data_IF_671866612510
#
_entry.id   IF_671866612510
#
_cell.length_a   1.000
_cell.length_b   1.000
_cell.length_c   1.000
_cell.angle_alpha   90.00
_cell.angle_beta   90.00
_cell.angle_gamma   90.00
#
_symmetry.space_group_name_H-M   'P 1'
#
loop_
_entity.id
_entity.type
_entity.pdbx_description
1 polymer ?
#
# COMPACT_ATOMS: atom_id res chain seq x y z
N UNK A 1 8.78 22.35 10.90
CA UNK A 1 8.16 23.61 11.60
C UNK A 1 6.81 23.19 11.67
N UNK A 2 5.86 23.35 12.57
CA UNK A 2 4.41 24.15 13.18
C UNK A 2 3.52 24.99 13.42
N UNK A 3 3.40 25.86 12.35
CA UNK A 3 2.53 26.63 12.45
C UNK A 3 3.57 27.76 13.13
N UNK A 4 4.83 27.76 12.67
CA UNK A 4 6.45 28.46 12.50
C UNK A 4 7.08 28.45 13.84
N UNK A 5 6.60 27.12 14.17
CA UNK A 5 7.32 26.82 15.37
C UNK A 5 8.42 25.50 15.43
N UNK A 6 9.09 25.22 15.42
CA UNK A 6 10.33 24.41 15.50
C UNK A 6 10.05 23.14 16.38
N UNK A 7 9.90 22.04 15.13
CA UNK A 7 9.91 21.06 16.67
C UNK A 7 10.66 19.92 16.41
N UNK A 8 10.74 19.81 18.25
CA UNK A 8 11.81 18.46 18.45
C UNK A 8 12.38 17.41 17.53
N UNK A 9 11.02 16.78 17.39
CA UNK A 9 11.00 15.76 16.22
C UNK A 9 10.67 15.66 14.74
N UNK A 10 11.78 14.59 13.98
CA UNK A 10 11.24 15.07 12.60
C UNK A 10 9.85 14.17 12.11
N UNK A 11 9.61 15.01 11.17
CA UNK A 11 7.83 13.78 10.56
C UNK A 11 8.36 12.09 11.17
N UNK A 12 9.37 11.36 11.24
CA UNK A 12 9.33 10.19 11.27
C UNK A 12 8.88 9.76 12.71
N UNK A 13 9.97 10.41 13.57
CA UNK A 13 9.80 10.42 14.78
C UNK A 13 8.52 10.56 15.38
N UNK A 14 7.60 11.49 14.74
CA UNK A 14 6.54 11.76 15.41
C UNK A 14 5.48 10.46 15.09
N UNK A 15 6.06 9.91 13.74
CA UNK A 15 5.31 8.38 13.28
C UNK A 15 5.46 7.55 14.10
N UNK A 16 6.84 7.18 14.56
CA UNK A 16 6.81 6.28 15.50
C UNK A 16 6.65 6.46 17.10
N UNK A 17 6.66 7.64 16.82
CA UNK A 17 6.06 8.20 18.50
C UNK A 17 4.50 7.38 18.86
N UNK A 18 4.00 7.80 17.65
CA UNK A 18 2.40 6.92 17.97
C UNK A 18 2.21 5.39 18.16
N UNK A 19 3.22 4.67 18.00
CA UNK A 19 3.69 3.42 18.38
C UNK A 19 4.24 3.35 19.73
N UNK A 20 5.15 3.73 20.02
CA UNK A 20 5.57 4.20 21.25
C UNK A 20 4.22 4.88 22.18
N UNK A 21 3.25 5.15 22.13
CA UNK A 21 2.07 5.92 22.87
C UNK A 21 1.45 4.99 22.92
N UNK A 22 1.21 4.49 21.80
CA UNK A 22 -0.38 3.59 21.65
C UNK A 22 -0.03 2.36 21.14
N UNK A 23 0.90 1.76 21.41
CA UNK A 23 1.37 0.47 20.78
C UNK A 23 1.42 -0.41 21.48
N UNK A 24 0.01 -0.45 22.46
CA UNK A 24 -0.30 -1.72 24.01
C UNK A 24 -0.69 -3.10 23.27
N UNK A 25 -0.66 -3.20 22.08
CA UNK A 25 -1.19 -4.68 20.57
C UNK A 25 -0.37 -5.23 19.63
N UNK A 26 1.03 -4.02 19.41
CA UNK A 26 1.67 -4.17 18.74
C UNK A 26 2.90 -5.12 19.51
N UNK A 27 2.85 -6.37 18.38
CA UNK A 27 4.27 -7.06 19.54
C UNK A 27 5.52 -6.86 18.73
N UNK A 28 5.21 -6.21 17.36
CA UNK A 28 6.73 -5.91 16.47
C UNK A 28 6.32 -4.98 15.58
N UNK A 29 7.12 -3.96 15.68
CA UNK A 29 6.85 -3.06 14.70
C UNK A 29 8.28 -2.42 14.48
N UNK A 30 8.69 -1.60 13.24
CA UNK A 30 9.75 -1.04 12.90
C UNK A 30 11.34 -1.24 12.94
N UNK A 31 11.26 -2.85 13.17
CA UNK A 31 12.35 -3.54 13.39
C UNK A 31 12.46 -5.02 12.79
N UNK A 32 11.27 -5.05 11.86
CA UNK A 32 11.39 -6.70 10.63
C UNK A 32 10.58 -5.52 9.48
N UNK A 33 10.57 -6.81 8.37
CA UNK A 33 10.12 -6.60 7.27
C UNK A 33 8.52 -5.89 7.62
N UNK A 34 7.09 -6.69 8.41
CA UNK A 34 6.17 -6.32 8.45
C UNK A 34 6.23 -6.11 10.20
N UNK A 35 5.04 -5.81 10.24
CA UNK A 35 4.42 -5.28 11.61
C UNK A 35 3.77 -6.44 12.02
N UNK A 36 3.38 -6.65 13.85
CA UNK A 36 2.66 -7.94 14.09
C UNK A 36 2.32 -6.73 15.26
N UNK A 37 0.53 -7.28 15.10
CA UNK A 37 -0.56 -7.15 15.77
C UNK A 37 -1.02 -8.62 16.47
N UNK A 38 -1.15 -8.05 18.12
CA UNK A 38 -1.61 -9.31 18.47
C UNK A 38 -3.29 -9.25 17.61
N UNK A 39 -3.42 -10.75 17.51
CA UNK A 39 -4.64 -10.82 16.85
C UNK A 39 -5.55 -11.34 17.96
N UNK A 40 -6.34 -12.77 18.05
CA UNK A 40 -7.21 -13.38 18.86
C UNK A 40 -7.16 -14.84 18.72
N UNK A 41 -7.68 -15.44 20.38
CA UNK A 41 -7.00 -16.94 20.19
C UNK A 41 -8.31 -17.23 19.39
N UNK A 42 -8.01 -18.24 18.48
CA UNK A 42 -9.29 -18.57 17.30
C UNK A 42 -8.75 -20.39 17.10
N UNK A 43 -9.62 -20.72 16.47
CA UNK A 43 -9.31 -22.59 15.87
C UNK A 43 -8.70 -22.33 14.66
N UNK A 44 -7.50 -22.76 14.57
CA UNK A 44 -6.76 -22.97 13.28
C UNK A 44 -7.06 -24.82 12.96
N UNK A 45 -6.96 -24.83 12.15
CA UNK A 45 -7.08 -26.89 10.95
C UNK A 45 -5.71 -26.36 10.30
N UNK A 46 -4.39 -26.78 10.55
CA UNK A 46 -3.31 -27.17 10.07
C UNK A 46 -2.41 -28.45 10.59
N UNK A 47 -1.60 -28.83 9.46
CA UNK A 47 -0.92 -30.08 9.98
C UNK A 47 0.20 -29.77 11.22
N UNK A 48 0.32 -30.66 12.01
CA UNK A 48 1.00 -30.85 12.75
C UNK A 48 2.22 -30.92 12.27
N UNK A 49 3.44 -29.73 12.74
CA UNK A 49 4.58 -29.62 12.24
C UNK A 49 5.69 -31.29 12.14
N UNK A 50 5.49 -31.61 13.67
CA UNK A 50 5.92 -33.36 13.80
C UNK A 50 5.39 -34.66 12.96
N UNK A 51 4.34 -34.49 13.04
CA UNK A 51 3.36 -35.57 12.24
C UNK A 51 3.15 -35.99 11.05
N UNK A 52 2.86 -34.37 10.33
CA UNK A 52 2.13 -34.00 9.38
C UNK A 52 0.86 -33.94 8.86
N UNK A 53 -0.04 -34.38 10.23
CA UNK A 53 -1.16 -34.39 10.51
C UNK A 53 -2.18 -33.59 10.64
N UNK A 54 -3.16 -33.28 9.74
CA UNK A 54 -3.97 -32.05 10.36
C UNK A 54 -5.05 -32.17 11.02
N UNK A 55 -4.49 -31.05 12.12
CA UNK A 55 -5.80 -30.90 13.15
C UNK A 55 -5.70 -29.94 13.68
N UNK A 56 -7.05 -29.77 14.31
CA UNK A 56 -7.28 -28.64 15.46
C UNK A 56 -6.65 -28.50 16.23
N UNK A 57 -6.34 -27.05 15.94
CA UNK A 57 -5.52 -26.12 17.30
C UNK A 57 -6.13 -25.01 17.87
N UNK A 58 -6.10 -24.81 19.10
CA UNK A 58 -6.34 -23.34 19.97
C UNK A 58 -5.34 -22.08 20.10
N UNK A 59 -4.88 -21.92 18.89
CA UNK A 59 -3.56 -20.81 19.32
C UNK A 59 -4.16 -19.30 19.37
N UNK A 60 -3.04 -18.70 19.52
CA UNK A 60 -3.52 -16.82 19.60
C UNK A 60 -2.62 -16.83 18.26
N UNK A 61 -3.73 -15.95 17.19
CA UNK A 61 -3.55 -16.00 15.64
C UNK A 61 -3.44 -14.25 15.59
N UNK A 62 -1.91 -13.86 15.44
CA UNK A 62 -1.37 -12.48 15.29
C UNK A 62 -1.70 -12.01 13.98
N UNK A 63 -2.05 -11.07 13.38
CA UNK A 63 -1.58 -10.20 12.38
C UNK A 63 -0.39 -9.91 11.81
N UNK A 64 -0.61 -9.92 10.52
CA UNK A 64 1.10 -9.48 10.02
C UNK A 64 0.30 -8.47 9.28
N UNK A 65 1.23 -7.02 9.22
CA UNK A 65 0.81 -6.13 8.37
C UNK A 65 1.54 -5.66 7.25
N UNK A 66 2.03 -5.40 6.59
CA UNK A 66 2.81 -4.52 5.66
C UNK A 66 2.02 -3.55 4.40
N UNK A 67 2.97 -2.83 4.41
CA UNK A 67 2.56 -1.68 3.23
C UNK A 67 3.68 -1.23 2.28
N UNK A 68 4.09 -1.49 1.17
CA UNK A 68 4.55 -1.22 0.45
C UNK A 68 4.09 0.02 -0.78
N UNK A 69 4.73 0.63 -1.22
CA UNK A 69 4.82 1.71 -2.67
C UNK A 69 5.46 1.45 -3.67
N UNK A 70 4.80 1.21 -4.64
CA UNK A 70 5.76 1.02 -6.10
C UNK A 70 5.53 2.17 -7.18
N UNK A 71 6.02 2.84 -6.92
CA UNK A 71 5.31 4.08 -7.52
C UNK A 71 6.15 4.51 -9.07
N UNK A 72 6.88 4.44 -9.26
CA UNK A 72 7.72 4.95 -10.73
C UNK A 72 7.36 3.90 -11.61
N UNK A 73 7.91 2.54 -11.40
CA UNK A 73 7.68 1.44 -11.67
C UNK A 73 6.14 1.17 -12.59
N UNK A 74 4.86 1.81 -11.76
CA UNK A 74 3.45 1.53 -11.69
C UNK A 74 3.46 2.82 -13.10
N UNK A 75 3.93 3.89 -12.59
CA UNK A 75 4.03 5.21 -14.07
C UNK A 75 4.27 4.69 -15.07
N UNK A 76 5.43 3.86 -15.38
CA UNK A 76 5.91 3.75 -16.46
C UNK A 76 4.96 2.15 -17.17
N UNK A 77 4.76 1.06 -16.32
CA UNK A 77 4.38 0.06 -17.00
C UNK A 77 2.98 -0.27 -15.91
N UNK A 78 1.89 0.42 -15.63
CA UNK A 78 0.97 -0.09 -14.60
C UNK A 78 0.77 -1.22 -14.18
N UNK A 79 0.63 -2.39 -15.35
CA UNK A 79 0.27 -3.67 -14.99
C UNK A 79 1.62 -4.87 -13.88
N UNK A 80 2.49 -4.46 -15.04
CA UNK A 80 3.68 -5.02 -14.16
C UNK A 80 4.33 -3.90 -13.11
N UNK A 81 3.88 -3.39 -13.00
CA UNK A 81 4.74 -2.57 -12.27
C UNK A 81 3.75 -2.57 -10.60
N UNK A 82 2.34 -2.44 -10.89
CA UNK A 82 1.53 -2.74 -9.64
C UNK A 82 1.79 -4.61 -9.36
N UNK A 83 1.96 -5.23 -10.43
CA UNK A 83 2.14 -6.64 -10.14
C UNK A 83 3.28 -6.68 -9.29
N UNK A 84 4.13 -6.10 -9.58
CA UNK A 84 5.68 -6.30 -8.96
C UNK A 84 5.80 -5.63 -7.43
N UNK A 85 5.05 -4.54 -7.33
CA UNK A 85 4.69 -3.98 -6.14
C UNK A 85 4.03 -5.09 -4.69
N UNK A 86 2.80 -5.69 -5.23
CA UNK A 86 2.46 -6.66 -4.68
C UNK A 86 3.35 -7.55 -4.30
N UNK A 87 4.06 -8.12 -5.49
CA UNK A 87 5.03 -9.43 -4.76
C UNK A 87 6.28 -8.85 -3.92
N UNK A 88 6.57 -7.69 -4.09
CA UNK A 88 7.38 -7.17 -3.26
C UNK A 88 6.85 -7.34 -1.78
N UNK A 89 5.46 -6.63 -1.69
CA UNK A 89 4.82 -6.96 -0.69
C UNK A 89 4.53 -8.21 0.42
N UNK A 90 4.42 -9.17 -0.68
CA UNK A 90 3.76 -10.73 -0.22
C UNK A 90 5.45 -11.19 0.19
N UNK A 91 6.40 -10.85 -0.36
CA UNK A 91 7.99 -11.59 -0.33
C UNK A 91 7.94 -10.80 1.19
N UNK A 92 8.07 -9.75 1.71
CA UNK A 92 8.57 -9.07 2.76
C UNK A 92 7.79 -9.80 4.34
N UNK A 93 5.99 -10.32 3.84
CA UNK A 93 5.19 -11.00 4.80
C UNK A 93 5.98 -12.16 5.01
N UNK A 94 6.13 -12.83 3.84
CA UNK A 94 7.15 -14.58 4.19
C UNK A 94 8.05 -14.61 4.42
N UNK A 95 8.62 -13.20 4.74
CA UNK A 95 10.15 -12.86 5.11
C UNK A 95 10.33 -13.09 7.02
N UNK A 96 8.70 -12.74 7.48
CA UNK A 96 9.21 -12.06 8.80
C UNK A 96 9.31 -13.34 9.59
N UNK A 97 8.80 -14.52 9.36
CA UNK A 97 9.06 -16.03 10.19
C UNK A 97 8.40 -17.35 9.66
N UNK A 98 8.76 -18.34 10.00
CA UNK A 98 8.42 -19.76 9.30
C UNK A 98 6.66 -19.80 9.49
N UNK A 99 5.99 -18.62 10.53
CA UNK A 99 4.52 -19.19 10.40
C UNK A 99 3.56 -18.08 10.11
N UNK A 100 4.19 -17.53 8.79
CA UNK A 100 3.88 -16.42 8.33
C UNK A 100 3.26 -16.97 7.53
N UNK A 101 2.02 -16.29 6.66
CA UNK A 101 1.07 -16.98 5.26
C UNK A 101 0.36 -15.27 4.98
N UNK A 102 0.58 -14.57 3.67
CA UNK A 102 -0.32 -13.86 3.07
C UNK A 102 -1.14 -14.57 3.03
N UNK A 103 -2.36 -13.71 3.27
CA UNK A 103 -3.70 -14.25 3.66
C UNK A 103 -4.91 -13.18 2.63
N UNK A 104 -4.86 -11.88 3.13
CA UNK A 104 -5.51 -10.61 2.34
C UNK A 104 -4.60 -10.26 1.32
N UNK A 105 -4.52 -9.30 0.45
CA UNK A 105 -4.04 -8.14 -0.20
C UNK A 105 -4.90 -7.00 -0.36
N UNK A 106 -4.29 -5.74 -0.43
CA UNK A 106 -5.01 -4.65 -0.65
C UNK A 106 -3.93 -4.11 -1.86
N UNK A 107 -5.00 -2.83 -2.41
CA UNK A 107 -4.04 -2.32 -3.32
C UNK A 107 -4.81 -0.72 -3.62
N UNK A 108 -4.03 0.46 -3.49
CA UNK A 108 -4.54 1.62 -3.39
C UNK A 108 -3.82 2.26 -4.45
N UNK A 109 -4.35 3.50 -5.05
CA UNK A 109 -4.09 3.83 -5.91
C UNK A 109 -4.32 5.35 -6.06
N UNK A 110 -3.78 6.16 -6.18
CA UNK A 110 -3.36 7.83 -6.13
C UNK A 110 -3.14 8.37 -7.62
N UNK A 111 -3.87 8.89 -8.35
CA UNK A 111 -3.24 9.61 -9.81
C UNK A 111 -3.19 11.15 -9.28
N UNK A 112 -3.54 12.00 -10.57
CA UNK A 112 -4.02 13.03 -11.49
C UNK A 112 -4.89 12.73 -11.75
N UNK A 113 -5.41 14.26 -12.04
CA UNK A 113 -7.30 14.21 -13.13
C UNK A 113 -7.04 13.19 -14.40
N UNK A 114 -8.02 12.54 -14.34
CA UNK A 114 -8.40 11.12 -15.18
C UNK A 114 -8.22 11.58 -16.58
N UNK A 115 -8.96 12.66 -16.39
CA UNK A 115 -9.27 13.18 -18.49
C UNK A 115 -9.86 11.89 -19.25
N UNK A 116 -10.71 11.71 -18.11
CA UNK A 116 -11.42 10.95 -19.13
C UNK A 116 -11.91 11.10 -20.94
N UNK A 117 -11.74 10.23 -22.10
CA UNK A 117 -12.09 10.94 -23.07
C UNK A 117 -13.92 11.23 -23.14
N UNK A 118 -13.94 12.18 -23.71
CA UNK A 118 -15.79 12.25 -23.64
C UNK A 118 -16.33 12.94 -22.81
N UNK A 119 -15.50 12.21 -21.20
CA UNK A 119 -16.03 12.88 -19.94
C UNK A 119 -15.27 13.06 -19.30
N UNK A 120 -14.96 14.11 -19.43
CA UNK A 120 -13.85 15.55 -18.91
C UNK A 120 -14.70 16.43 -17.73
N UNK A 121 -14.44 16.57 -16.82
CA UNK A 121 -15.18 17.89 -15.60
C UNK A 121 -14.49 19.09 -16.07
N UNK A 122 -15.05 20.04 -15.78
CA UNK A 122 -14.40 21.24 -16.12
C UNK A 122 -13.95 21.49 -15.61
N UNK A 123 -13.12 21.00 -14.04
CA UNK A 123 -11.99 21.40 -13.58
C UNK A 123 -10.89 20.49 -13.52
N UNK A 124 -10.75 19.79 -14.80
CA UNK A 124 -9.82 19.04 -14.93
C UNK A 124 -8.72 19.67 -16.09
N UNK A 125 -7.91 20.41 -15.79
CA UNK A 125 -7.04 20.87 -16.28
C UNK A 125 -5.97 19.40 -16.97
N UNK A 126 -5.15 20.38 -18.73
CA UNK A 126 -4.03 19.06 -18.75
C UNK A 126 -2.90 19.86 -18.59
N UNK A 127 -2.00 19.69 -18.19
CA UNK A 127 -0.69 20.69 -17.55
C UNK A 127 0.24 19.42 -18.67
N UNK A 128 0.20 18.35 -18.83
CA UNK A 128 0.91 17.51 -19.79
C UNK A 128 1.38 16.34 -18.56
N UNK A 129 2.59 15.33 -19.61
CA UNK A 129 3.33 14.71 -18.70
C UNK A 129 4.51 14.48 -19.00
N UNK A 130 5.46 13.72 -18.41
CA UNK A 130 6.47 13.01 -19.39
C UNK A 130 6.24 12.23 -20.53
N UNK A 131 7.17 12.16 -21.07
CA UNK A 131 6.30 10.95 -22.43
C UNK A 131 6.54 9.51 -21.78
N UNK A 132 7.11 9.22 -20.50
CA UNK A 132 7.89 7.88 -20.45
C UNK A 132 6.82 7.64 -18.88
N UNK A 133 5.67 8.54 -18.80
CA UNK A 133 4.91 8.08 -17.55
C UNK A 133 3.79 8.21 -18.37
N UNK A 134 2.53 7.18 -17.96
CA UNK A 134 1.30 6.85 -18.53
C UNK A 134 0.38 7.43 -18.02
N UNK A 135 -0.62 8.07 -18.77
CA UNK A 135 -1.76 8.87 -18.39
C UNK A 135 -2.39 8.40 -17.19
N UNK A 136 -3.14 8.85 -16.08
CA UNK A 136 -3.36 8.60 -15.27
C UNK A 136 -4.57 7.44 -15.13
N UNK A 137 -5.74 8.18 -16.34
CA UNK A 137 -6.28 6.85 -16.73
C UNK A 137 -5.96 5.43 -16.86
N UNK A 138 -5.23 5.20 -17.48
CA UNK A 138 -4.03 4.26 -17.86
C UNK A 138 -3.55 3.65 -16.66
N UNK A 139 -3.11 4.09 -15.73
CA UNK A 139 -2.78 3.61 -14.52
C UNK A 139 -3.88 3.20 -13.46
N UNK A 140 -4.88 3.74 -13.82
CA UNK A 140 -6.43 3.29 -12.82
C UNK A 140 -6.90 1.95 -13.24
N UNK A 141 -6.64 1.72 -14.79
CA UNK A 141 -7.13 0.70 -15.18
C UNK A 141 -6.34 -0.58 -15.18
N UNK A 142 -5.03 0.14 -15.87
CA UNK A 142 -4.14 -1.24 -16.15
C UNK A 142 -3.03 -1.91 -14.33
N UNK A 143 -3.09 -0.88 -13.37
CA UNK A 143 -2.65 -1.45 -12.08
C UNK A 143 -2.96 -2.18 -11.50
N UNK A 144 -4.65 -1.90 -10.87
CA UNK A 144 -5.18 -2.62 -10.16
C UNK A 144 -5.44 -4.40 -10.46
N UNK A 145 -5.64 -4.49 -12.45
CA UNK A 145 -5.52 -5.63 -12.50
C UNK A 145 -4.47 -6.21 -12.86
N UNK A 146 -3.31 -5.32 -12.30
CA UNK A 146 -1.88 -6.08 -12.39
C UNK A 146 -1.43 -6.43 -10.90
N UNK A 147 -1.94 -5.85 -10.03
CA UNK A 147 -1.71 -6.01 -8.57
C UNK A 147 -2.85 -7.25 -8.34
N UNK A 148 -3.97 -7.22 -8.79
CA UNK A 148 -4.94 -8.35 -8.53
C UNK A 148 -3.90 -9.76 -9.12
N UNK A 149 -3.90 -9.78 -10.20
CA UNK A 149 -3.28 -10.84 -11.09
C UNK A 149 -2.17 -11.37 -10.66
N UNK A 150 -1.29 -10.67 -9.47
CA UNK A 150 -0.09 -11.37 -8.89
C UNK A 150 -0.69 -12.07 -7.97
N UNK A 151 -1.71 -10.66 -6.90
CA UNK A 151 -1.93 -11.74 -5.91
C UNK A 151 -2.94 -13.28 -6.32
N UNK A 152 -3.60 -13.46 -7.13
CA UNK A 152 -4.16 -14.27 -7.66
C UNK A 152 -3.27 -15.60 -7.51
N UNK A 153 -1.86 -15.46 -8.19
CA UNK A 153 -0.74 -16.30 -8.26
C UNK A 153 -0.52 -17.17 -7.09
N UNK A 154 -0.89 -16.50 -6.04
CA UNK A 154 -0.49 -17.03 -4.10
C UNK A 154 -1.92 -17.29 -3.82
N UNK A 155 -3.14 -16.85 -4.49
CA UNK A 155 -4.72 -17.51 -3.93
C UNK A 155 -4.74 -16.92 -3.12
N UNK A 156 -4.40 -15.29 -2.96
CA UNK A 156 -4.68 -14.27 -2.14
C UNK A 156 -5.36 -13.52 -2.95
N UNK A 157 -6.37 -13.18 -2.07
CA UNK A 157 -7.90 -12.35 -2.57
C UNK A 157 -7.51 -10.87 -2.22
N UNK A 158 -7.57 -10.37 -3.01
CA UNK A 158 -7.77 -8.39 -3.13
C UNK A 158 -8.73 -7.82 -2.95
N UNK A 159 -8.96 -7.37 -1.24
CA UNK A 159 -9.81 -7.59 -0.74
C UNK A 159 -10.04 -5.97 -0.34
N UNK A 160 -9.08 -5.43 -0.24
CA UNK A 160 -9.25 -3.72 0.27
C UNK A 160 -8.15 -2.64 -0.41
N UNK A 161 -8.57 -1.44 -0.56
CA UNK A 161 -7.96 -0.72 -1.13
C UNK A 161 -8.79 0.53 -1.28
N UNK A 162 -8.19 1.78 -2.27
CA UNK A 162 -9.01 2.83 -2.44
C UNK A 162 -8.37 2.97 -4.38
N UNK A 163 -8.89 4.09 -4.49
CA UNK A 163 -9.20 4.41 -5.78
C UNK A 163 -9.00 6.24 -5.84
N UNK A 164 -8.14 7.02 -5.77
CA UNK A 164 -8.35 8.13 -5.66
C UNK A 164 -7.88 9.58 -6.93
N UNK A 165 -8.39 10.11 -7.33
CA UNK A 165 -7.52 11.22 -7.93
C UNK A 165 -7.70 12.58 -7.30
N UNK A 166 -6.48 13.43 -7.63
CA UNK A 166 -6.40 14.87 -7.06
C UNK A 166 -5.48 15.76 -7.25
N UNK A 167 -5.76 16.77 -8.45
CA UNK A 167 -5.18 17.94 -8.64
C UNK A 167 -5.29 18.92 -8.71
N UNK A 168 -4.77 19.95 -7.85
CA UNK A 168 -5.50 21.47 -7.05
C UNK A 168 -4.71 22.60 -7.25
N UNK A 169 -5.14 23.41 -7.84
CA UNK A 169 -4.31 24.42 -7.99
C UNK A 169 -4.41 25.18 -6.88
N UNK A 170 -3.15 25.65 -6.31
CA UNK A 170 -3.16 26.52 -5.29
C UNK A 170 -2.30 27.72 -4.95
N UNK A 171 -2.30 28.66 -4.44
CA UNK A 171 -1.03 29.87 -4.69
C UNK A 171 -0.29 28.95 -3.07
N UNK A 172 1.03 28.92 -3.58
CA UNK A 172 2.33 28.25 -2.78
C UNK A 172 3.22 29.52 -2.72
N UNK A 173 4.29 29.38 -2.14
CA UNK A 173 5.01 30.61 -1.53
C UNK A 173 5.58 31.58 -2.66
N UNK A 174 6.04 30.75 -3.93
CA UNK A 174 6.73 31.58 -4.92
C UNK A 174 5.75 31.44 -5.71
N UNK A 175 4.23 31.81 -5.70
CA UNK A 175 2.95 32.12 -6.65
C UNK A 175 2.17 31.07 -6.72
N UNK A 176 1.46 30.63 -8.05
CA UNK A 176 0.49 29.75 -7.91
C UNK A 176 1.37 28.28 -8.58
N UNK A 177 0.62 27.68 -8.13
CA UNK A 177 1.16 25.85 -8.13
C UNK A 177 0.05 25.22 -7.99
N UNK A 178 0.90 23.74 -8.84
CA UNK A 178 -0.38 22.82 -9.32
C UNK A 178 0.14 21.43 -8.31
N UNK A 179 -0.48 21.31 -7.45
CA UNK A 179 -0.37 19.90 -6.41
C UNK A 179 -1.09 19.12 -7.12
N UNK A 180 -0.75 17.63 -6.97
CA UNK A 180 -1.40 16.34 -7.62
C UNK A 180 -0.59 15.38 -7.37
N UNK A 181 -1.12 14.13 -7.86
CA UNK A 181 -0.46 12.83 -8.00
C UNK A 181 0.59 12.54 -9.49
N UNK A 182 0.86 13.33 -9.73
CA UNK A 182 1.40 13.49 -10.89
C UNK A 182 2.68 12.35 -11.12
N UNK A 183 3.14 12.26 -10.55
CA UNK A 183 3.99 11.20 -10.07
C UNK A 183 3.05 10.20 -9.10
N UNK A 184 2.29 8.72 -9.89
CA UNK A 184 1.60 8.20 -8.80
C UNK A 184 1.81 7.93 -7.77
N UNK A 185 0.52 7.42 -6.65
CA UNK A 185 1.01 6.42 -5.80
C UNK A 185 0.34 5.00 -5.80
N UNK A 186 1.26 3.98 -6.05
CA UNK A 186 1.09 2.53 -6.24
C UNK A 186 1.09 1.95 -4.52
N UNK A 187 0.13 1.67 -3.85
CA UNK A 187 -0.08 1.34 -2.68
C UNK A 187 -0.22 -0.04 -2.74
N UNK A 188 0.84 -1.77 -2.40
CA UNK A 188 0.31 -2.64 -1.85
C UNK A 188 0.46 -3.10 -0.13
N UNK A 189 -0.46 -3.91 0.13
CA UNK A 189 -0.40 -4.07 1.26
C UNK A 189 -1.34 -5.19 1.70
N UNK A 190 -0.96 -5.92 2.76
CA UNK A 190 -2.04 -7.01 3.39
C UNK A 190 -1.41 -7.24 4.82
#
# INVERSE_FOLDING_TARGET
>A
TIDGKVQTHSLFKMIRNTNERGGENVLSAYSDNAAVVAGSRAGRFFPDPESGEYRYSQEDIHLLMKVETHNHPTAIAPYSGAGTGAGGEIRDEGAVGRGSKPKVGLAGFSVSNLNIPGYQHTWELDYGKPDRIVSALDIMIEGPIGAAAFNNEFGRPNLCGYFRSYELETQGLEGREVRGYHKPIMLAGG
#
